data_IF_368965999833
#
_entry.id   IF_368965999833
#
_cell.length_a   1.000
_cell.length_b   1.000
_cell.length_c   1.000
_cell.angle_alpha   90.00
_cell.angle_beta   90.00
_cell.angle_gamma   90.00
#
_symmetry.space_group_name_H-M   'P 1'
#
loop_
_entity.id
_entity.type
_entity.pdbx_description
1 polymer ?
#
# COMPACT_ATOMS: atom_id res chain seq x y z
N UNK A 1 -11.06 0.57 -10.71
CA UNK A 1 -10.28 -0.29 -11.85
C UNK A 1 -8.95 -0.50 -12.63
N UNK A 2 -8.01 1.06 -12.87
CA UNK A 2 -7.16 0.97 -13.17
C UNK A 2 -5.81 0.82 -12.23
N UNK A 3 -5.76 0.43 -10.78
CA UNK A 3 -4.49 -0.11 -10.02
C UNK A 3 -4.23 -1.10 -10.44
N UNK A 4 -4.60 -2.31 -11.09
CA UNK A 4 -3.73 -3.20 -11.58
C UNK A 4 -2.78 -2.58 -12.46
N UNK A 5 -3.21 -1.66 -13.30
CA UNK A 5 -1.47 -1.20 -14.21
C UNK A 5 -0.80 -0.43 -13.34
N UNK A 6 -1.43 0.42 -12.26
CA UNK A 6 -0.68 0.90 -11.29
C UNK A 6 0.20 0.28 -10.79
N UNK A 7 0.24 -1.32 -10.36
CA UNK A 7 1.03 -2.16 -9.56
C UNK A 7 1.75 -2.56 -10.39
N UNK A 8 1.45 -2.90 -11.74
CA UNK A 8 2.76 -3.21 -12.41
C UNK A 8 3.11 -2.33 -13.53
N UNK A 9 3.26 -1.34 -13.59
CA UNK A 9 4.44 -0.32 -14.15
C UNK A 9 5.43 -0.47 -14.61
N UNK A 10 5.98 -1.06 -13.44
CA UNK A 10 6.99 -1.18 -13.09
C UNK A 10 7.99 -2.68 -13.97
N UNK A 11 6.67 -3.53 -13.61
CA UNK A 11 7.13 -5.40 -14.26
C UNK A 11 7.42 -5.45 -15.26
N UNK A 12 8.15 -5.99 -15.48
CA UNK A 12 8.40 -6.39 -17.05
C UNK A 12 8.50 -8.15 -17.15
N UNK A 13 7.48 -8.31 -18.75
CA UNK A 13 7.31 -9.87 -18.71
C UNK A 13 6.22 -10.89 -17.94
N UNK A 14 6.31 -11.47 -17.60
CA UNK A 14 5.88 -12.40 -16.61
C UNK A 14 4.89 -11.82 -15.07
N UNK A 15 6.35 -11.03 -14.77
CA UNK A 15 6.09 -10.31 -13.38
C UNK A 15 4.77 -9.26 -14.08
N UNK A 16 4.22 -8.71 -14.72
CA UNK A 16 3.43 -7.65 -14.92
C UNK A 16 1.85 -8.23 -15.13
N UNK A 17 1.77 -9.19 -16.19
CA UNK A 17 0.37 -10.18 -15.28
C UNK A 17 0.77 -10.78 -14.46
N UNK A 18 1.62 -11.22 -13.70
CA UNK A 18 1.07 -11.42 -12.15
C UNK A 18 0.64 -10.46 -11.56
N UNK A 19 1.28 -9.29 -11.97
CA UNK A 19 0.86 -8.10 -10.99
C UNK A 19 -0.29 -7.45 -10.57
N UNK A 20 -0.64 -7.75 -12.02
CA UNK A 20 -2.06 -7.19 -12.89
C UNK A 20 -2.94 -8.55 -11.92
N UNK A 21 -2.54 -9.61 -12.50
CA UNK A 21 -3.76 -10.41 -11.76
C UNK A 21 -4.18 -10.81 -10.15
N UNK A 22 -2.81 -10.63 -9.70
CA UNK A 22 -2.82 -10.57 -7.97
C UNK A 22 -3.21 -9.37 -7.63
N UNK A 23 -3.35 -7.83 -8.43
CA UNK A 23 -3.84 -6.80 -7.56
C UNK A 23 -5.03 -6.71 -7.83
N UNK A 24 -5.60 -7.19 -9.36
CA UNK A 24 -7.25 -6.88 -9.49
C UNK A 24 -8.15 -8.35 -8.75
N UNK A 25 -7.48 -9.41 -7.85
CA UNK A 25 -7.51 -10.51 -7.03
C UNK A 25 -7.64 -9.86 -5.78
N UNK A 26 -7.07 -9.32 -5.12
CA UNK A 26 -6.97 -8.50 -3.66
C UNK A 26 -8.28 -7.50 -4.13
N UNK A 27 -8.21 -6.55 -4.74
CA UNK A 27 -9.38 -5.99 -4.89
C UNK A 27 -10.77 -6.60 -4.64
N UNK A 28 -10.80 -7.46 -5.79
CA UNK A 28 -12.20 -7.89 -5.35
C UNK A 28 -12.46 -8.94 -4.44
N UNK A 29 -11.76 -9.33 -3.62
CA UNK A 29 -11.65 -9.32 -2.22
C UNK A 29 -12.13 -8.66 -1.48
N UNK A 30 -11.47 -7.52 -1.71
CA UNK A 30 -11.25 -6.42 -0.51
C UNK A 30 -12.67 -5.40 -0.86
N UNK A 31 -13.48 -5.57 -2.12
CA UNK A 31 -14.30 -5.09 -2.28
C UNK A 31 -15.55 -6.14 -1.58
N UNK A 32 -15.66 -7.53 -1.96
CA UNK A 32 -16.95 -8.08 -1.47
C UNK A 32 -16.82 -7.98 0.58
N UNK A 33 -15.28 -7.72 1.10
CA UNK A 33 -15.49 -7.94 2.08
C UNK A 33 -15.50 -6.34 2.84
N UNK A 34 -15.49 -5.43 2.56
CA UNK A 34 -15.82 -3.93 2.74
C UNK A 34 -17.11 -3.44 2.90
N UNK A 35 -17.87 -4.39 1.46
CA UNK A 35 -19.25 -3.93 1.88
C UNK A 35 -20.04 -5.23 2.96
N UNK A 36 -19.57 -6.50 3.47
CA UNK A 36 -20.06 -7.13 4.00
C UNK A 36 -19.64 -6.55 5.33
N UNK A 37 -18.57 -6.18 5.87
CA UNK A 37 -17.88 -5.56 6.75
C UNK A 37 -18.59 -4.38 7.41
N UNK A 38 -19.15 -2.89 6.31
CA UNK A 38 -19.59 -2.24 6.60
C UNK A 38 -20.96 -2.36 6.76
N UNK A 39 -21.82 -3.37 6.65
CA UNK A 39 -23.06 -3.94 7.24
C UNK A 39 -22.85 -4.53 8.18
N UNK A 40 -22.21 -5.19 8.34
CA UNK A 40 -21.97 -5.45 10.28
C UNK A 40 -21.61 -4.97 10.88
N UNK A 41 -20.75 -4.01 10.74
CA UNK A 41 -20.55 -3.00 12.16
C UNK A 41 -21.08 -2.20 12.09
N UNK A 42 -22.39 -1.75 11.43
CA UNK A 42 -23.24 -0.91 11.15
C UNK A 42 -24.47 -1.47 12.54
N UNK A 43 -25.18 -0.56 13.03
CA UNK A 43 -26.41 -1.21 14.12
C UNK A 43 -27.89 -1.45 13.55
N UNK A 44 -27.74 -1.22 12.24
CA UNK A 44 -29.08 -0.96 11.35
C UNK A 44 -28.83 -1.50 9.93
N UNK A 45 -27.48 -2.51 9.75
CA UNK A 45 -27.00 -2.95 8.70
C UNK A 45 -26.98 -2.66 7.45
N UNK A 46 -26.95 -1.12 7.75
CA UNK A 46 -26.99 -0.16 6.51
C UNK A 46 -25.37 -0.34 6.41
N UNK A 47 -25.18 0.52 4.70
CA UNK A 47 -23.81 0.42 4.47
C UNK A 47 -23.95 2.30 4.37
N UNK A 48 -22.07 2.47 4.38
CA UNK A 48 -21.71 3.60 4.60
C UNK A 48 -20.84 3.66 3.42
N UNK A 49 -21.22 5.07 2.61
CA UNK A 49 -20.39 5.22 1.33
C UNK A 49 -19.24 5.40 1.75
N UNK A 50 -18.67 6.56 2.83
CA UNK A 50 -17.01 6.29 2.75
C UNK A 50 -16.78 5.11 2.56
N UNK A 51 -17.15 3.85 3.40
CA UNK A 51 -16.32 2.62 3.63
C UNK A 51 -16.39 1.83 1.86
N UNK A 52 -17.33 2.43 1.63
CA UNK A 52 -17.56 2.40 -0.23
C UNK A 52 -16.38 2.62 -0.79
N UNK A 53 -16.40 3.81 -1.24
CA UNK A 53 -15.54 4.74 -2.07
C UNK A 53 -14.52 4.53 -1.64
N UNK A 54 -14.12 4.20 -0.23
CA UNK A 54 -12.57 4.31 -0.31
C UNK A 54 -11.74 3.15 -0.09
N UNK A 55 -12.76 2.26 1.44
CA UNK A 55 -12.15 1.06 2.24
C UNK A 55 -11.89 -0.04 1.11
N UNK A 56 -12.85 -0.14 -0.23
CA UNK A 56 -12.60 -0.87 -1.34
C UNK A 56 -11.74 -0.92 -1.97
N UNK A 57 -10.75 -0.36 -2.04
CA UNK A 57 -9.38 0.35 -2.63
C UNK A 57 -8.22 -0.08 -2.01
N UNK A 58 -8.54 -0.51 -0.78
CA UNK A 58 -7.47 -0.99 0.33
C UNK A 58 -6.40 -2.05 0.10
N UNK A 59 -7.42 -2.78 -0.85
CA UNK A 59 -6.66 -4.69 -1.47
C UNK A 59 -5.87 -4.25 -2.62
N UNK A 60 -5.76 -2.99 -3.19
CA UNK A 60 -4.96 -2.78 -4.11
C UNK A 60 -3.56 -1.92 -3.24
N UNK A 61 -3.58 -1.41 -2.65
CA UNK A 61 -2.48 -0.94 -1.87
C UNK A 61 -1.96 -1.70 -1.03
N UNK A 62 -2.47 -2.64 -0.64
CA UNK A 62 -2.01 -3.58 0.46
C UNK A 62 -1.31 -4.87 -0.02
N UNK A 63 -1.32 -5.00 -1.58
CA UNK A 63 -0.93 -6.10 -2.54
C UNK A 63 0.19 -5.10 -2.90
N UNK A 64 -0.05 -3.63 -2.99
CA UNK A 64 1.25 -3.38 -3.91
C UNK A 64 2.56 -3.95 -3.84
N UNK A 65 3.44 -4.14 -2.51
CA UNK A 65 4.94 -4.43 -2.72
C UNK A 65 5.60 -5.80 -2.70
N UNK A 66 4.10 -6.70 -2.85
CA UNK A 66 4.31 -8.00 -3.08
C UNK A 66 2.86 -8.58 -4.81
N UNK A 67 2.82 -7.75 -5.37
CA UNK A 67 1.58 -7.84 -6.32
C UNK A 67 2.82 -8.51 -7.88
N UNK A 68 3.48 -8.23 -7.43
CA UNK A 68 4.37 -8.86 -8.67
C UNK A 68 5.24 -10.21 -8.06
N UNK A 69 5.29 -10.64 -6.81
CA UNK A 69 5.68 -11.89 -6.04
C UNK A 69 5.19 -13.21 -6.40
N UNK A 70 5.39 -14.13 -6.33
CA UNK A 70 4.63 -15.49 -5.88
C UNK A 70 3.95 -15.52 -4.73
N UNK A 71 2.15 -14.65 -4.54
CA UNK A 71 1.77 -15.05 -3.57
C UNK A 71 0.52 -15.81 -3.85
N UNK A 72 0.38 -16.72 -5.01
CA UNK A 72 -0.65 -17.06 -5.61
C UNK A 72 -1.98 -16.46 -5.30
N UNK A 73 -3.30 -16.75 -6.07
CA UNK A 73 -4.38 -15.84 -6.24
C UNK A 73 -5.19 -16.44 -5.21
N UNK A 74 -4.92 -17.19 -3.89
CA UNK A 74 -5.08 -16.81 -2.63
C UNK A 74 -4.56 -16.30 -1.66
N UNK A 75 -3.40 -16.07 -1.84
CA UNK A 75 -2.26 -15.11 -1.03
C UNK A 75 -3.12 -13.60 -1.37
N UNK A 76 -3.55 -13.39 -2.97
CA UNK A 76 -3.77 -11.92 -2.98
C UNK A 76 -4.99 -12.01 -2.63
N UNK A 77 -6.63 -12.76 -2.74
CA UNK A 77 -7.30 -12.86 -1.62
C UNK A 77 -7.03 -12.29 -0.34
N UNK A 78 -6.67 -13.74 0.31
CA UNK A 78 -5.95 -13.17 1.47
C UNK A 78 -5.79 -11.74 2.10
N UNK A 79 -4.45 -11.37 1.64
CA UNK A 79 -4.41 -9.25 1.91
C UNK A 79 -5.64 -8.79 1.62
N UNK A 80 -5.91 -8.81 0.47
CA UNK A 80 -7.28 -7.90 0.60
C UNK A 80 -8.87 -8.45 1.20
N UNK A 81 -8.72 -9.00 1.61
CA UNK A 81 -9.61 -9.45 2.90
C UNK A 81 -9.05 -8.66 4.07
N UNK A 82 -8.04 -8.80 4.62
CA UNK A 82 -7.28 -7.70 5.67
C UNK A 82 -7.28 -6.69 5.80
N UNK A 83 -6.90 -6.18 4.72
CA UNK A 83 -6.91 -4.68 4.05
C UNK A 83 -8.32 -4.18 4.14
N UNK A 84 -9.52 -4.68 3.71
CA UNK A 84 -10.95 -4.58 3.86
C UNK A 84 -11.50 -4.15 5.17
N UNK A 85 -10.85 -5.75 6.25
CA UNK A 85 -11.29 -5.87 7.64
C UNK A 85 -10.53 -4.21 8.50
N UNK A 86 -9.25 -3.86 8.02
CA UNK A 86 -8.30 -3.00 8.42
C UNK A 86 -9.04 -1.71 8.28
N UNK A 87 -9.04 -1.45 7.21
CA UNK A 87 -9.57 0.06 6.55
C UNK A 87 -10.63 0.32 7.19
N UNK A 88 -12.09 -0.50 6.97
CA UNK A 88 -13.24 -0.16 7.06
C UNK A 88 -13.99 -0.72 8.51
N UNK A 89 -12.99 -0.89 9.53
CA UNK A 89 -12.41 -0.76 10.94
C UNK A 89 -12.05 0.12 11.62
N UNK A 90 -11.06 0.80 10.79
CA UNK A 90 -10.67 2.23 10.76
C UNK A 90 -11.27 3.39 10.24
N UNK A 91 -11.85 3.16 9.69
CA UNK A 91 -12.79 4.27 9.03
C UNK A 91 -14.04 4.57 10.31
N UNK A 92 -14.52 3.57 10.45
CA UNK A 92 -15.45 3.64 11.90
C UNK A 92 -15.18 3.81 13.15
N UNK A 93 -13.64 2.85 13.56
CA UNK A 93 -13.23 3.15 14.68
C UNK A 93 -11.85 4.35 14.81
N UNK A 94 -10.95 4.26 14.38
CA UNK A 94 -9.59 4.22 14.50
C UNK A 94 -9.90 6.30 14.13
N UNK A 95 -10.80 6.23 12.97
CA UNK A 95 -10.73 7.89 12.74
C UNK A 95 -11.79 8.46 13.52
N UNK A 96 -12.48 8.60 14.28
CA UNK A 96 -13.12 9.15 15.36
C UNK A 96 -12.00 9.56 16.98
N UNK A 97 -11.61 8.08 16.86
CA UNK A 97 -10.24 8.55 17.26
C UNK A 97 -9.55 8.80 17.77
N UNK A 98 -8.78 9.35 16.36
CA UNK A 98 -7.55 9.81 16.29
C UNK A 98 -7.78 11.62 16.29
N UNK A 99 -9.37 11.81 16.08
CA UNK A 99 -9.71 13.25 15.83
C UNK A 99 -10.01 13.79 17.19
N UNK A 100 -10.95 12.49 17.80
CA UNK A 100 -11.38 13.01 19.60
C UNK A 100 -10.40 13.03 20.55
N UNK A 101 -9.41 12.05 20.83
CA UNK A 101 -8.22 11.81 21.46
C UNK A 101 -7.21 12.72 21.49
N UNK A 102 -6.46 12.54 19.76
CA UNK A 102 -5.12 12.98 19.85
C UNK A 102 -5.06 14.09 18.31
N UNK A 103 -6.50 14.85 18.53
CA UNK A 103 -6.50 15.92 17.60
C UNK A 103 -5.80 15.62 16.36
N UNK A 104 -5.67 15.07 15.80
CA UNK A 104 -5.09 14.41 14.27
C UNK A 104 -6.54 14.23 13.28
N UNK A 105 -6.74 15.53 12.82
CA UNK A 105 -7.89 15.17 11.72
C UNK A 105 -7.40 14.53 10.17
N UNK A 106 -8.10 13.98 10.03
CA UNK A 106 -7.42 13.21 8.54
C UNK A 106 -8.92 13.17 7.90
N UNK A 107 -9.06 14.25 7.18
CA UNK A 107 -10.92 14.70 6.33
C UNK A 107 -10.98 13.48 5.10
N UNK A 108 -9.91 12.62 4.83
CA UNK A 108 -10.97 11.63 3.87
C UNK A 108 -10.65 10.27 4.43
N UNK A 109 -9.47 10.28 5.61
CA UNK A 109 -9.24 8.94 6.34
C UNK A 109 -8.71 8.10 5.62
N UNK A 110 -7.21 8.80 4.97
CA UNK A 110 -6.46 8.37 4.37
C UNK A 110 -5.13 7.81 5.02
N UNK A 111 -4.95 7.41 6.71
CA UNK A 111 -4.43 7.05 7.46
C UNK A 111 -5.15 5.35 7.45
N UNK A 112 -6.31 5.02 6.77
CA UNK A 112 -6.99 4.21 7.08
C UNK A 112 -7.23 3.54 5.42
N UNK A 113 -7.14 4.18 4.42
CA UNK A 113 -7.11 3.50 2.94
C UNK A 113 -5.50 3.71 2.72
N UNK A 114 -4.26 4.32 2.81
CA UNK A 114 -3.46 4.35 2.26
C UNK A 114 -2.30 3.53 3.49
N UNK A 115 -2.31 4.48 4.60
CA UNK A 115 -1.47 4.46 6.09
C UNK A 115 -1.44 3.23 6.57
N UNK A 116 -2.38 2.23 7.33
CA UNK A 116 -2.40 0.76 7.42
C UNK A 116 -2.07 -0.06 6.78
N UNK A 117 -3.01 -0.19 5.64
CA UNK A 117 -2.61 -1.01 4.25
C UNK A 117 -1.31 -0.86 3.34
N UNK A 118 -0.84 0.32 3.57
CA UNK A 118 0.64 0.45 3.07
C UNK A 118 1.68 -0.71 4.29
N UNK A 119 1.48 -0.75 5.44
CA UNK A 119 1.99 -0.83 6.59
C UNK A 119 1.81 -2.69 6.57
N UNK A 120 0.79 -2.90 6.34
CA UNK A 120 0.30 -4.08 5.84
C UNK A 120 1.03 -4.73 4.72
N UNK A 121 1.36 -3.83 3.51
CA UNK A 121 1.95 -4.27 2.88
C UNK A 121 3.55 -4.39 2.70
N UNK A 122 3.89 -3.92 3.50
CA UNK A 122 5.53 -3.83 3.83
C UNK A 122 5.62 -5.22 4.98
N UNK A 123 4.76 -5.42 5.69
CA UNK A 123 5.24 -6.51 6.46
C UNK A 123 4.73 -8.05 5.94
N UNK A 124 3.69 -8.02 5.01
CA UNK A 124 3.58 -8.84 3.72
C UNK A 124 4.94 -9.21 3.30
N UNK A 125 5.01 -8.37 2.50
CA UNK A 125 6.81 -8.17 1.78
C UNK A 125 7.24 -9.00 2.11
N UNK A 126 7.59 -8.51 3.73
CA UNK A 126 8.79 -8.97 4.54
C UNK A 126 8.72 -10.68 4.61
N UNK A 127 7.31 -11.10 5.03
CA UNK A 127 6.74 -12.39 4.81
C UNK A 127 7.47 -13.19 3.57
N UNK A 128 6.27 -13.12 1.97
CA UNK A 128 7.02 -13.78 1.18
C UNK A 128 8.63 -13.12 1.16
N UNK A 129 9.52 -12.47 1.07
CA UNK A 129 10.49 -12.31 1.16
C UNK A 129 11.59 -13.83 2.03
N UNK A 130 11.06 -13.61 2.99
CA UNK A 130 11.52 -14.82 3.95
C UNK A 130 11.42 -16.16 3.56
N UNK A 131 10.24 -16.45 2.62
CA UNK A 131 9.81 -17.65 2.01
C UNK A 131 10.13 -17.32 0.18
N UNK A 132 10.84 -16.84 -0.12
CA UNK A 132 11.38 -16.81 -1.48
C UNK A 132 12.48 -17.47 -1.69
N UNK A 133 13.17 -18.87 -2.31
CA UNK A 133 13.88 -19.73 -2.66
C UNK A 133 14.08 -19.51 -3.98
N UNK A 134 14.85 -20.40 -5.00
CA UNK A 134 15.03 -20.87 -5.73
C UNK A 134 14.52 -21.76 -6.18
N UNK A 135 13.71 -22.77 -5.48
CA UNK A 135 12.62 -24.07 -5.62
C UNK A 135 11.40 -23.57 -6.18
N UNK A 136 11.07 -22.09 -5.03
CA UNK A 136 9.81 -21.43 -5.20
C UNK A 136 9.51 -20.43 -6.08
N UNK A 137 10.90 -19.77 -7.12
CA UNK A 137 11.45 -18.97 -7.95
C UNK A 137 12.27 -19.24 -9.23
N UNK A 138 12.54 -20.71 -8.81
CA UNK A 138 13.58 -20.37 -9.99
C UNK A 138 14.57 -19.64 -10.33
N UNK A 139 15.55 -19.64 -11.02
CA UNK A 139 16.45 -18.49 -11.66
C UNK A 139 16.02 -17.19 -11.01
N UNK A 140 14.48 -16.92 -11.58
CA UNK A 140 13.65 -15.45 -11.60
C UNK A 140 14.28 -14.43 -10.10
N UNK A 141 14.25 -15.51 -9.25
CA UNK A 141 14.47 -15.38 -7.91
C UNK A 141 15.55 -13.96 -7.97
N UNK A 142 16.51 -14.42 -8.32
CA UNK A 142 17.43 -12.75 -8.88
C UNK A 142 17.28 -11.39 -9.63
N UNK A 143 16.53 -11.81 -9.89
CA UNK A 143 16.05 -10.37 -10.96
C UNK A 143 14.96 -10.11 -9.62
N UNK A 144 14.24 -10.51 -9.08
CA UNK A 144 13.43 -9.86 -7.68
C UNK A 144 13.94 -9.19 -6.53
N UNK A 145 15.53 -10.21 -6.33
CA UNK A 145 15.66 -10.37 -5.52
C UNK A 145 17.67 -9.58 -5.33
N UNK A 146 17.84 -8.51 -6.52
CA UNK A 146 19.47 -8.61 -7.26
C UNK A 146 19.99 -8.56 -5.69
N UNK A 147 20.13 -8.18 -4.92
CA UNK A 147 21.28 -8.11 -3.11
C UNK A 147 21.15 -10.22 -3.09
N UNK A 148 20.45 -10.80 -3.79
CA UNK A 148 20.57 -12.33 -3.08
C UNK A 148 21.14 -12.81 -3.99
N UNK A 149 21.60 -11.90 -5.64
CA UNK A 149 22.59 -12.66 -6.15
C UNK A 149 24.28 -12.95 -5.42
N UNK A 150 24.88 -14.29 -6.07
CA UNK A 150 25.96 -15.02 -5.31
C UNK A 150 27.04 -13.65 -5.64
N UNK A 151 27.94 -13.45 -4.69
CA UNK A 151 29.09 -12.58 -5.15
C UNK A 151 29.93 -12.92 -6.69
N UNK A 152 30.35 -11.69 -7.06
CA UNK A 152 31.41 -12.18 -7.89
C UNK A 152 32.59 -13.09 -7.80
N UNK A 153 33.00 -13.69 -8.91
CA UNK A 153 33.89 -14.52 -9.56
C UNK A 153 33.27 -15.92 -8.82
N UNK A 154 31.85 -16.24 -8.18
CA UNK A 154 31.61 -17.38 -7.46
C UNK A 154 30.74 -18.10 -9.24
N UNK A 155 31.19 -19.90 -9.01
CA UNK A 155 30.31 -20.95 -9.93
C UNK A 155 29.09 -20.74 -9.66
N UNK A 156 27.93 -19.53 -9.08
CA UNK A 156 26.77 -19.56 -9.21
C UNK A 156 26.23 -18.45 -9.56
N UNK A 157 27.35 -17.45 -9.50
CA UNK A 157 26.83 -16.45 -10.74
C UNK A 157 27.08 -16.81 -11.97
N UNK A 158 28.37 -17.67 -12.31
CA UNK A 158 28.38 -18.36 -13.58
C UNK A 158 27.48 -18.70 -14.40
N UNK A 159 26.96 -20.08 -13.17
CA UNK A 159 25.69 -20.42 -13.82
C UNK A 159 24.74 -19.56 -14.20
N UNK A 160 24.09 -18.50 -12.96
CA UNK A 160 23.24 -17.51 -13.29
C UNK A 160 23.52 -16.62 -14.80
N UNK A 161 24.39 -16.55 -15.53
CA UNK A 161 25.02 -15.26 -16.23
C UNK A 161 24.62 -16.14 -17.69
N UNK A 162 24.62 -17.73 -17.32
CA UNK A 162 24.69 -18.61 -18.35
C UNK A 162 22.80 -18.74 -18.73
N UNK A 163 22.01 -18.54 -17.78
CA UNK A 163 20.94 -18.98 -18.04
C UNK A 163 20.19 -17.91 -18.38
N UNK A 164 20.43 -16.38 -17.42
CA UNK A 164 19.27 -15.19 -17.64
C UNK A 164 19.73 -14.22 -18.48
N UNK A 165 21.06 -14.29 -18.78
CA UNK A 165 21.92 -13.47 -18.90
C UNK A 165 22.03 -11.96 -18.30
N UNK A 166 23.17 -11.16 -18.07
CA UNK A 166 23.36 -9.92 -17.97
C UNK A 166 22.91 -9.87 -16.53
N UNK A 167 22.77 -10.87 -15.58
CA UNK A 167 22.81 -10.69 -14.07
C UNK A 167 24.40 -10.29 -13.35
N UNK A 168 23.60 -9.31 -12.70
CA UNK A 168 25.03 -8.94 -11.81
C UNK A 168 25.22 -9.31 -10.51
N UNK A 169 26.90 -9.62 -9.99
CA UNK A 169 26.94 -10.04 -8.78
C UNK A 169 25.91 -9.10 -7.80
N UNK A 170 25.74 -9.78 -6.54
CA UNK A 170 24.65 -9.39 -5.46
C UNK A 170 25.45 -9.27 -3.76
N UNK A 171 24.87 -9.04 -2.92
CA UNK A 171 26.03 -9.60 -1.79
C UNK A 171 25.31 -10.95 -0.80
N UNK A 172 25.13 -11.64 -1.99
CA UNK A 172 24.42 -13.02 -1.40
C UNK A 172 23.60 -13.10 -0.22
N UNK A 173 22.68 -12.33 -0.22
CA UNK A 173 21.87 -11.80 0.70
C UNK A 173 21.12 -13.21 0.96
N UNK A 174 21.01 -13.61 2.22
CA UNK A 174 19.92 -14.84 2.93
C UNK A 174 18.67 -14.22 2.27
N UNK A 175 17.72 -15.32 2.56
CA UNK A 175 16.26 -14.96 3.01
C UNK A 175 15.98 -14.22 4.01
N UNK A 176 16.47 -13.94 5.08
CA UNK A 176 16.34 -13.48 6.28
C UNK A 176 17.00 -11.92 6.05
N UNK A 177 18.44 -12.17 5.26
CA UNK A 177 18.55 -10.87 5.41
C UNK A 177 17.84 -9.70 4.39
N UNK A 178 17.22 -10.62 3.39
CA UNK A 178 16.02 -10.19 2.41
C UNK A 178 15.14 -9.16 3.10
N UNK A 179 14.32 -10.49 4.00
CA UNK A 179 13.24 -10.12 4.48
C UNK A 179 13.49 -8.75 5.42
N UNK A 180 14.81 -8.86 6.04
CA UNK A 180 14.89 -7.63 6.75
C UNK A 180 15.15 -6.07 6.46
N UNK A 181 15.66 -6.20 5.34
CA UNK A 181 16.05 -5.15 4.65
C UNK A 181 14.48 -4.59 4.35
N UNK A 182 13.28 -5.44 3.83
CA UNK A 182 11.94 -5.03 3.63
C UNK A 182 11.44 -4.38 4.66
N UNK A 183 11.81 -4.43 6.43
CA UNK A 183 11.34 -3.80 7.18
C UNK A 183 12.02 -3.08 7.84
N UNK A 184 12.99 -2.73 7.14
CA UNK A 184 14.23 -1.73 7.74
C UNK A 184 13.64 -0.72 6.63
N UNK A 185 13.52 -1.01 5.46
CA UNK A 185 12.58 0.24 4.25
C UNK A 185 11.35 0.31 4.88
N UNK A 186 10.16 -0.40 5.54
CA UNK A 186 9.36 0.33 5.80
C UNK A 186 9.71 0.83 7.05
N UNK A 187 10.30 1.01 8.15
CA UNK A 187 10.86 1.55 9.43
C UNK A 187 11.12 3.00 8.51
N UNK A 188 11.94 3.00 7.81
CA UNK A 188 12.49 4.14 7.16
C UNK A 188 11.56 5.17 6.81
N UNK A 189 10.96 4.53 5.76
CA UNK A 189 9.87 4.97 5.01
C UNK A 189 8.79 6.00 5.87
N UNK A 190 8.66 5.10 7.42
CA UNK A 190 7.83 5.49 8.08
C UNK A 190 8.58 7.00 8.97
N UNK A 191 9.38 6.39 9.11
CA UNK A 191 10.94 7.74 9.70
C UNK A 191 10.78 9.01 9.17
N UNK A 192 11.12 8.69 7.68
CA UNK A 192 10.88 10.04 7.09
C UNK A 192 9.73 10.72 6.30
N UNK A 193 8.75 9.75 6.21
CA UNK A 193 7.09 10.55 6.27
C UNK A 193 6.57 11.53 7.58
N UNK A 194 6.90 10.94 8.48
CA UNK A 194 6.58 11.62 9.87
C UNK A 194 7.35 12.77 10.03
N UNK A 195 8.86 12.85 9.72
CA UNK A 195 9.61 14.00 9.77
C UNK A 195 9.41 14.91 9.02
N UNK A 196 9.39 14.41 7.73
CA UNK A 196 8.82 15.62 6.59
C UNK A 196 8.30 15.94 6.72
N UNK A 197 6.68 15.38 6.94
CA UNK A 197 5.53 15.42 7.37
C UNK A 197 5.43 16.66 8.55
N UNK A 198 5.76 16.39 9.59
CA UNK A 198 5.87 17.40 10.58
C UNK A 198 6.59 18.76 10.17
N UNK A 199 7.89 18.79 9.80
CA UNK A 199 8.69 19.74 8.83
C UNK A 199 7.85 20.45 8.16
N UNK A 200 7.62 19.86 7.19
CA UNK A 200 6.00 20.94 6.04
C UNK A 200 5.04 20.94 6.54
N UNK A 201 4.22 20.83 7.81
CA UNK A 201 3.25 21.37 8.65
C UNK A 201 3.45 22.69 9.17
N UNK A 202 4.69 22.63 10.07
CA UNK A 202 5.38 23.96 10.40
C UNK A 202 5.69 24.74 9.42
N UNK A 203 6.35 24.40 8.11
CA UNK A 203 6.40 25.90 7.20
C UNK A 203 4.83 25.85 6.66
N UNK A 204 3.92 25.47 6.51
CA UNK A 204 2.91 25.63 6.12
C UNK A 204 1.68 26.65 6.83
N UNK A 205 2.14 26.46 7.66
CA UNK A 205 1.47 26.96 8.81
C UNK A 205 1.70 28.38 9.13
N UNK A 206 2.94 28.88 8.71
CA UNK A 206 2.97 30.35 8.19
C UNK A 206 2.11 31.62 7.43
N UNK A 207 2.43 32.75 7.79
CA UNK A 207 1.00 33.36 6.98
C UNK A 207 1.40 33.54 5.68
N UNK A 208 2.67 33.50 5.46
CA UNK A 208 3.19 33.65 4.31
C UNK A 208 2.49 32.51 2.83
N UNK A 209 1.72 31.49 3.79
CA UNK A 209 0.94 30.83 3.17
C UNK A 209 -0.69 30.70 3.29
N UNK A 210 -1.19 31.85 4.02
CA UNK A 210 -2.46 32.07 3.98
C UNK A 210 -3.21 31.51 4.35
N UNK A 211 -2.85 30.39 5.56
CA UNK A 211 -3.76 29.45 5.96
C UNK A 211 -5.38 29.23 6.70
N UNK A 212 -6.10 28.61 5.68
CA UNK A 212 -7.34 29.14 6.02
C UNK A 212 -7.91 29.28 7.96
N UNK A 213 -8.88 29.82 7.97
CA UNK A 213 -9.06 30.16 9.36
C UNK A 213 -10.66 28.71 9.22
N UNK A 214 -10.96 28.54 10.63
CA UNK A 214 -11.87 27.52 10.48
C UNK A 214 -12.89 27.31 10.23
N UNK A 215 -13.88 28.68 9.91
CA UNK A 215 -15.14 28.85 9.44
C UNK A 215 -14.54 28.63 7.52
N UNK A 216 -13.46 28.96 7.80
CA UNK A 216 -13.24 28.56 5.81
C UNK A 216 -13.05 27.16 5.23
N UNK A 217 -12.67 26.52 6.62
CA UNK A 217 -12.82 25.49 6.10
C UNK A 217 -14.02 24.19 5.17
N UNK A 218 -13.84 23.57 4.69
CA UNK A 218 -14.47 22.54 3.54
C UNK A 218 -15.87 23.91 2.82
N UNK A 219 -15.61 25.13 2.72
CA UNK A 219 -16.39 26.00 1.79
C UNK A 219 -15.31 26.31 0.56
N UNK A 220 -16.09 26.62 -0.67
CA UNK A 220 -15.08 26.66 -2.24
C UNK A 220 -15.55 28.63 -1.98
N UNK A 221 -16.74 29.07 -1.33
CA UNK A 221 -16.72 30.55 -1.68
C UNK A 221 -15.45 31.41 -1.70
N UNK A 222 -14.89 30.85 -0.55
CA UNK A 222 -13.31 31.72 -0.28
C UNK A 222 -12.41 31.44 -1.55
N UNK A 223 -12.44 30.94 -2.22
CA UNK A 223 -11.62 30.30 -3.11
C UNK A 223 -12.19 30.42 -4.86
N UNK A 224 -13.23 30.33 -4.83
CA UNK A 224 -13.61 30.02 -6.43
C UNK A 224 -14.60 30.63 -6.32
N UNK A 225 -15.60 31.42 -7.77
CA UNK A 225 -16.92 31.88 -8.19
C UNK A 225 -17.70 30.65 -8.03
N UNK A 226 -18.55 30.69 -6.70
CA UNK A 226 -19.82 29.88 -6.50
C UNK A 226 -20.88 30.25 -7.45
N UNK A 227 -21.96 29.60 -7.96
CA UNK A 227 -23.16 29.49 -8.76
C UNK A 227 -24.14 30.29 -7.37
N UNK A 228 -25.00 31.40 -7.96
CA UNK A 228 -25.39 31.92 -6.61
C UNK A 228 -26.40 30.49 -6.42
N UNK A 229 -27.28 31.04 -4.97
CA UNK A 229 -27.49 30.21 -4.57
C UNK A 229 -29.15 30.42 -5.03
N UNK A 230 -29.79 29.11 -5.97
CA UNK A 230 -30.70 28.94 -6.48
C UNK A 230 -31.68 28.18 -5.75
N UNK A 231 -32.12 28.36 -4.41
CA UNK A 231 -33.00 28.31 -3.39
C UNK A 231 -34.02 29.34 -3.09
N UNK A 232 -35.18 29.19 -4.02
CA UNK A 232 -36.63 29.07 -3.79
C UNK A 232 -37.17 27.78 -3.30
#
# INVERSE_FOLDING_TARGET
MFWPSFNSVMAVGDEGHRSVINTYVAMLSCCVITFAISSLIDGERRLNMVHIQNATLAGGVAVGSTANMRIHPFGAMIIGTLAAIISTVGYKVLTPYLTKKLHLHDTCGVNNLHGMPGVLAGLVSAVVASMASEENYGVSLYHLYPARSPLINSTDLSRLQLILGGIKPGDNWSEASQAYAQLEALATTIGIAVSAGIITGYIIRSPSFDPPKTLQLYDDTDYWEVPDDDHA
#
